data_IF_076429293943
#
_entry.id   IF_076429293943
#
_cell.length_a   1.000
_cell.length_b   1.000
_cell.length_c   1.000
_cell.angle_alpha   90.00
_cell.angle_beta   90.00
_cell.angle_gamma   90.00
#
_symmetry.space_group_name_H-M   'P 1'
#
loop_
_entity.id
_entity.type
_entity.pdbx_description
1 polymer ?
#
# COMPACT_ATOMS: atom_id res chain seq x y z
N UNK A 1 -7.24 -2.99 -20.70
CA UNK A 1 -7.54 -3.72 -20.06
C UNK A 1 -7.75 -2.81 -19.04
N UNK A 2 -8.94 -2.36 -18.68
CA UNK A 2 -8.98 -1.41 -17.44
C UNK A 2 -8.23 -1.54 -16.29
N UNK A 3 -7.63 -0.48 -15.53
CA UNK A 3 -6.93 -0.24 -14.54
C UNK A 3 -7.14 0.65 -13.41
N UNK A 4 -7.94 -0.16 -12.06
CA UNK A 4 -7.74 0.52 -10.96
C UNK A 4 -6.90 0.71 -10.01
N UNK A 5 -7.06 1.96 -9.58
CA UNK A 5 -5.69 2.18 -8.78
C UNK A 5 -6.99 3.40 -7.27
N UNK A 6 -6.02 3.03 -6.06
CA UNK A 6 -6.50 4.39 -5.19
C UNK A 6 -5.14 4.64 -4.54
N UNK A 7 -5.35 5.73 -4.39
CA UNK A 7 -3.80 6.36 -3.98
C UNK A 7 -4.20 7.19 -2.69
N UNK A 8 -3.52 6.88 -1.64
CA UNK A 8 -2.92 7.56 -0.48
C UNK A 8 -2.11 8.46 -0.39
N UNK A 9 -2.36 9.65 -0.61
CA UNK A 9 -1.49 10.73 -0.16
C UNK A 9 -0.83 11.42 0.87
N UNK A 10 0.09 11.52 0.89
CA UNK A 10 0.24 11.69 2.73
C UNK A 10 0.30 13.53 2.20
N UNK A 11 -0.13 13.65 3.73
CA UNK A 11 -0.15 15.20 3.89
C UNK A 11 -0.08 16.14 4.95
N UNK A 12 0.37 17.06 4.78
CA UNK A 12 0.78 17.78 6.20
C UNK A 12 2.04 18.05 6.45
N UNK A 13 2.49 17.27 7.79
CA UNK A 13 3.82 16.56 8.12
C UNK A 13 4.17 15.10 8.13
N UNK A 14 3.12 14.64 7.70
CA UNK A 14 3.11 12.79 7.56
C UNK A 14 4.02 13.02 6.24
N UNK A 15 4.63 11.68 6.36
CA UNK A 15 5.96 11.16 5.86
C UNK A 15 6.31 10.30 5.76
N UNK A 16 6.79 9.19 4.96
CA UNK A 16 7.49 7.68 4.73
C UNK A 16 7.75 7.19 6.67
N UNK A 17 8.50 7.94 7.23
CA UNK A 17 8.56 7.66 8.68
C UNK A 17 7.31 7.01 9.13
N UNK A 18 6.01 7.77 8.88
CA UNK A 18 5.10 7.83 9.81
C UNK A 18 3.98 6.34 9.11
N UNK A 19 4.81 6.13 8.54
CA UNK A 19 3.76 4.57 8.23
C UNK A 19 4.37 3.60 8.79
N UNK A 20 5.56 3.57 9.27
CA UNK A 20 6.54 2.33 9.52
C UNK A 20 5.93 1.54 10.55
N UNK A 21 4.79 1.80 11.89
CA UNK A 21 3.94 1.37 13.08
C UNK A 21 2.84 0.88 12.56
N UNK A 22 2.69 0.86 11.25
CA UNK A 22 1.52 0.47 10.22
C UNK A 22 1.60 -0.16 9.12
N UNK A 23 3.12 -0.38 8.55
CA UNK A 23 3.06 -0.50 7.39
C UNK A 23 2.63 -2.21 7.17
N UNK A 24 3.40 -3.15 8.53
CA UNK A 24 3.17 -4.70 8.92
C UNK A 24 1.82 -4.92 8.43
N UNK A 25 0.78 -4.25 8.82
CA UNK A 25 -0.37 -4.58 9.20
C UNK A 25 -1.29 -4.17 7.31
N UNK A 26 -0.77 -2.83 6.79
CA UNK A 26 -1.68 -2.76 5.26
C UNK A 26 -0.90 -3.93 4.71
N UNK A 27 0.50 -4.35 4.76
CA UNK A 27 0.75 -5.62 3.87
C UNK A 27 -0.08 -6.61 4.01
N UNK A 28 -0.04 -7.19 5.70
CA UNK A 28 -0.66 -8.26 5.84
C UNK A 28 -2.33 -8.17 5.17
N UNK A 29 -2.64 -7.25 5.10
CA UNK A 29 -3.92 -6.74 4.90
C UNK A 29 -4.85 -7.32 3.59
N UNK A 30 -3.27 -6.22 2.56
CA UNK A 30 -3.36 -6.54 1.14
C UNK A 30 -2.85 -8.45 1.18
N UNK A 31 -1.94 -8.59 1.16
CA UNK A 31 -2.00 -10.04 1.08
C UNK A 31 -3.04 -10.90 1.19
N UNK A 32 -3.92 -10.81 2.42
CA UNK A 32 -4.98 -11.54 2.74
C UNK A 32 -5.92 -11.43 1.56
N UNK A 33 -6.16 -10.09 1.47
CA UNK A 33 -7.22 -9.62 0.33
C UNK A 33 -7.02 -11.00 -0.76
N UNK A 34 -5.80 -10.42 -1.54
CA UNK A 34 -5.28 -11.24 -2.57
C UNK A 34 -4.85 -12.83 -2.47
N UNK A 35 -5.26 -13.36 -1.61
CA UNK A 35 -4.89 -14.74 -0.88
C UNK A 35 -3.30 -15.34 -1.23
N UNK A 36 -2.47 -14.09 -1.05
CA UNK A 36 -1.07 -14.31 -1.45
C UNK A 36 -0.19 -14.52 -0.40
N UNK A 37 -1.04 -14.64 0.91
CA UNK A 37 0.10 -14.83 1.90
C UNK A 37 1.29 -15.64 2.21
N UNK A 38 2.28 -15.72 2.08
CA UNK A 38 3.20 -16.73 2.31
C UNK A 38 2.55 -17.94 3.40
N UNK A 39 3.30 -19.55 3.13
CA UNK A 39 2.68 -19.62 3.98
C UNK A 39 4.02 -20.30 5.10
N UNK A 40 5.03 -19.85 4.92
CA UNK A 40 5.99 -19.47 5.96
C UNK A 40 6.18 -18.06 6.49
N UNK A 41 6.26 -17.70 8.15
CA UNK A 41 6.03 -16.52 8.33
C UNK A 41 7.32 -15.50 8.00
N UNK A 42 8.85 -16.62 7.85
CA UNK A 42 9.68 -15.78 7.61
C UNK A 42 9.50 -15.10 6.49
N UNK A 43 8.98 -15.69 5.34
CA UNK A 43 8.74 -15.03 4.06
C UNK A 43 8.02 -13.71 4.50
N UNK A 44 6.87 -13.41 4.83
CA UNK A 44 5.92 -12.48 4.87
C UNK A 44 7.22 -11.57 6.16
N UNK A 45 7.52 -11.89 6.97
CA UNK A 45 8.79 -11.26 7.83
C UNK A 45 9.41 -10.30 6.38
N UNK A 46 10.20 -11.03 5.81
CA UNK A 46 11.06 -10.63 4.51
C UNK A 46 10.61 -9.62 4.19
N UNK A 47 9.36 -9.81 3.72
CA UNK A 47 8.76 -7.96 2.30
C UNK A 47 8.62 -7.04 3.66
N UNK A 48 8.09 -7.62 4.74
CA UNK A 48 8.02 -6.15 5.97
C UNK A 48 9.48 -5.82 6.19
N UNK A 49 10.42 -6.47 6.41
CA UNK A 49 11.43 -5.75 6.61
C UNK A 49 12.46 -5.08 5.35
N UNK A 50 12.04 -5.63 4.41
CA UNK A 50 12.52 -4.45 3.20
C UNK A 50 12.23 -3.84 2.92
N UNK A 51 10.64 -3.09 3.51
CA UNK A 51 10.55 -2.00 3.12
C UNK A 51 10.59 -1.38 4.78
N UNK A 52 10.64 -1.98 5.97
CA UNK A 52 11.29 -0.86 7.16
C UNK A 52 12.11 -0.50 6.80
N UNK A 53 13.56 -0.96 6.73
CA UNK A 53 14.47 -0.34 6.58
C UNK A 53 14.28 1.17 6.05
N UNK A 54 13.48 1.15 4.40
CA UNK A 54 13.63 2.75 4.20
C UNK A 54 12.85 3.41 4.64
N UNK A 55 11.27 2.72 5.47
CA UNK A 55 10.64 3.47 6.12
C UNK A 55 10.95 4.59 7.25
N UNK A 56 12.08 3.44 7.54
CA UNK A 56 12.31 4.27 8.76
C UNK A 56 13.20 4.84 9.26
N UNK A 57 13.69 5.08 7.96
CA UNK A 57 15.07 6.02 7.47
C UNK A 57 14.42 7.25 6.28
N UNK A 58 12.62 7.15 6.95
CA UNK A 58 11.68 8.55 6.03
C UNK A 58 12.02 8.15 4.60
N UNK A 59 12.41 7.39 4.04
CA UNK A 59 12.39 6.93 2.38
C UNK A 59 11.51 6.33 1.88
N UNK A 60 10.96 6.24 0.58
CA UNK A 60 10.41 6.18 -0.33
C UNK A 60 10.65 4.14 -0.50
N UNK A 61 9.76 3.22 0.25
CA UNK A 61 10.31 2.26 -0.14
C UNK A 61 9.78 1.31 -1.16
N UNK A 62 9.93 -0.12 -1.40
CA UNK A 62 9.38 -0.80 -2.79
C UNK A 62 7.93 -1.02 -2.66
N UNK A 63 7.47 -1.11 -1.65
CA UNK A 63 6.20 -1.64 -1.52
C UNK A 63 6.11 -2.95 -1.89
N UNK A 64 4.85 -3.53 -2.10
CA UNK A 64 4.32 -4.77 -2.73
C UNK A 64 4.40 -5.03 -4.25
N UNK A 65 4.91 -4.48 -5.10
CA UNK A 65 5.19 -4.76 -6.87
C UNK A 65 5.45 -6.33 -7.54
N UNK A 66 4.23 -6.90 -7.11
CA UNK A 66 4.76 -8.38 -7.65
C UNK A 66 3.42 -9.00 -8.48
N UNK A 67 3.61 -9.53 -9.71
CA UNK A 67 2.83 -9.94 -10.39
C UNK A 67 1.83 -10.31 -9.86
N UNK A 68 0.41 -10.63 -9.53
CA UNK A 68 -0.83 -10.63 -9.17
C UNK A 68 -1.72 -9.47 -9.44
N UNK A 69 -2.70 -9.99 -8.24
CA UNK A 69 -4.46 -9.68 -8.62
C UNK A 69 -4.09 -7.71 -8.45
N UNK A 70 -2.82 -7.47 -6.86
CA UNK A 70 -3.16 -5.99 -6.75
C UNK A 70 -1.52 -6.28 -6.14
N UNK A 71 -1.44 -4.52 -6.29
CA UNK A 71 -0.01 -4.27 -6.11
C UNK A 71 0.47 -2.84 -5.15
N UNK A 72 0.70 -2.92 -4.20
CA UNK A 72 1.01 -1.93 -3.51
C UNK A 72 2.28 -0.78 -3.82
N UNK A 73 2.41 0.32 -4.12
CA UNK A 73 3.09 0.98 -5.33
C UNK A 73 3.53 2.32 -4.83
N UNK A 74 4.87 2.69 -4.52
CA UNK A 74 5.39 4.19 -4.28
C UNK A 74 5.96 4.52 -5.30
N UNK A 75 5.37 5.52 -5.55
CA UNK A 75 5.60 6.52 -6.94
C UNK A 75 7.43 7.50 -5.98
N UNK A 76 8.22 7.48 -7.39
CA UNK A 76 9.29 8.05 -6.94
C UNK A 76 9.32 9.41 -6.37
N UNK A 77 8.56 10.43 -7.21
CA UNK A 77 8.44 11.69 -7.23
C UNK A 77 6.76 12.51 -6.25
N UNK A 78 6.26 11.16 -5.52
CA UNK A 78 5.28 12.26 -4.90
C UNK A 78 5.73 11.33 -3.27
N UNK A 79 4.64 11.61 -2.43
CA UNK A 79 4.82 11.29 -0.90
C UNK A 79 3.32 10.72 -1.27
N UNK A 80 3.23 9.07 -1.71
CA UNK A 80 2.08 8.75 -1.75
C UNK A 80 2.08 7.16 -1.83
N UNK A 81 1.41 6.32 -1.72
CA UNK A 81 1.35 5.22 -1.97
C UNK A 81 -0.29 4.66 -2.51
N UNK A 82 -0.14 3.80 -3.79
CA UNK A 82 -1.11 3.48 -4.39
C UNK A 82 -1.49 1.95 -4.38
N UNK A 83 -3.03 1.72 -4.81
CA UNK A 83 -3.40 0.32 -4.93
C UNK A 83 -3.57 -0.20 -6.35
N UNK A 84 -3.34 -0.99 -7.05
CA UNK A 84 -3.33 -0.78 -8.65
C UNK A 84 -3.53 -2.64 -8.38
N UNK A 85 -4.87 -2.38 -9.48
CA UNK A 85 -5.20 -3.75 -10.13
C UNK A 85 -6.03 -3.95 -11.36
N UNK A 86 -5.82 -5.13 -11.82
CA UNK A 86 -6.66 -4.98 -12.95
C UNK A 86 -8.09 -6.00 -13.05
N UNK A 87 -8.42 -6.11 -11.66
CA UNK A 87 -9.79 -6.98 -11.50
C UNK A 87 -10.56 -5.99 -11.24
N UNK A 88 -11.64 -6.02 -10.33
CA UNK A 88 -13.01 -5.19 -10.16
C UNK A 88 -12.32 -4.17 -9.21
N UNK A 89 -12.75 -2.80 -8.94
CA UNK A 89 -12.61 -1.95 -7.99
C UNK A 89 -13.38 -2.58 -6.91
N UNK A 90 -14.10 -3.36 -6.72
CA UNK A 90 -14.61 -3.64 -5.45
C UNK A 90 -14.16 -4.11 -4.78
N UNK A 91 -12.69 -4.86 -5.08
CA UNK A 91 -12.07 -5.49 -4.47
C UNK A 91 -10.89 -5.11 -3.82
N UNK A 92 -10.36 -3.70 -4.25
CA UNK A 92 -10.14 -2.24 -3.55
C UNK A 92 -11.20 -1.85 -2.48
N UNK A 93 -12.20 -2.00 -2.59
CA UNK A 93 -12.82 -1.04 -1.87
C UNK A 93 -12.76 -1.44 0.15
N UNK A 94 -12.81 -2.52 0.40
CA UNK A 94 -12.82 -3.50 1.55
C UNK A 94 -11.48 -3.10 1.95
N UNK A 95 -10.20 -3.06 1.04
CA UNK A 95 -8.82 -2.90 1.72
C UNK A 95 -8.89 -1.76 1.99
N UNK A 96 -9.36 -0.56 0.95
CA UNK A 96 -8.65 0.87 1.20
C UNK A 96 -9.36 1.82 2.63
N UNK A 97 -10.79 0.66 2.94
CA UNK A 97 -11.31 1.24 4.10
C UNK A 97 -10.71 0.56 5.86
N UNK A 98 -10.15 -0.55 5.01
CA UNK A 98 -8.87 -1.13 6.32
C UNK A 98 -7.95 -0.32 6.23
N UNK A 99 -6.99 0.09 5.23
CA UNK A 99 -5.97 0.96 5.59
C UNK A 99 -6.39 2.15 5.88
N UNK A 100 -7.31 2.66 5.37
CA UNK A 100 -7.73 4.71 6.28
C UNK A 100 -7.52 4.24 7.79
N UNK A 101 -8.50 3.13 7.91
CA UNK A 101 -8.50 2.68 9.63
C UNK A 101 -7.00 2.53 10.04
N UNK A 102 -6.23 2.19 9.45
CA UNK A 102 -4.69 1.62 9.73
C UNK A 102 -4.13 3.37 10.17
N UNK A 103 -4.19 3.91 9.02
CA UNK A 103 -3.64 5.22 8.75
C UNK A 103 -3.93 6.49 9.96
N UNK A 104 -5.57 6.34 10.14
CA UNK A 104 -6.07 7.32 11.28
C UNK A 104 -5.86 7.01 12.22
N UNK A 105 -5.72 5.64 12.97
CA UNK A 105 -5.49 5.13 14.15
C UNK A 105 -3.47 5.24 14.75
N UNK A 106 -2.85 5.46 13.01
CA UNK A 106 -1.13 5.54 13.52
C UNK A 106 -1.53 7.51 13.57
N UNK A 107 -2.62 8.28 13.57
CA UNK A 107 -1.76 9.54 13.24
C UNK A 107 -1.79 10.05 12.23
N UNK A 108 -1.53 9.49 10.83
CA UNK A 108 -1.65 9.80 10.08
C UNK A 108 -2.01 10.81 8.83
N UNK A 109 -2.08 11.47 8.65
CA UNK A 109 -2.39 12.85 7.35
C UNK A 109 -2.51 11.89 6.17
N UNK A 110 -3.37 11.98 5.80
CA UNK A 110 -4.05 11.44 4.02
C UNK A 110 -5.03 12.11 3.14
N UNK A 111 -5.45 11.67 1.94
CA UNK A 111 -6.24 11.95 1.32
C UNK A 111 -6.01 10.94 0.84
N UNK A 112 -7.55 10.67 0.10
CA UNK A 112 -7.65 9.13 -0.86
C UNK A 112 -8.19 10.00 -2.54
N UNK A 113 -7.50 9.19 -3.22
CA UNK A 113 -7.79 9.85 -4.40
C UNK A 113 -8.14 8.63 -5.56
N UNK A 114 -9.07 8.00 -5.95
CA UNK A 114 -9.33 7.37 -6.63
C UNK A 114 -9.65 6.86 -8.53
N UNK A 115 -8.75 6.29 -9.23
CA UNK A 115 -8.32 6.45 -10.41
C UNK A 115 -8.90 4.78 -11.48
N UNK A 116 -9.50 5.50 -12.01
CA UNK A 116 -10.28 3.87 -12.78
C UNK A 116 -10.07 3.88 -14.09
N UNK A 117 -8.30 4.73 -14.94
CA UNK A 117 -7.65 5.04 -16.34
C UNK A 117 -7.15 3.70 -16.32
N UNK A 118 -7.37 3.36 -18.13
CA UNK A 118 -6.72 2.68 -18.65
C UNK A 118 -5.43 2.55 -18.86
N UNK A 119 -4.88 3.19 -18.77
CA UNK A 119 -3.60 4.40 -19.08
C UNK A 119 -2.72 4.62 -18.28
N UNK A 120 -3.03 3.87 -17.23
CA UNK A 120 -1.93 4.06 -15.91
C UNK A 120 -1.20 3.34 -15.43
N UNK A 121 0.06 4.08 -15.28
CA UNK A 121 1.16 2.82 -14.78
C UNK A 121 2.03 3.01 -13.67
#
# INVERSE_FOLDING_TARGET
>A
MKVFSTHFVLKGKSDYKNLAPVFPDILKALLEEIKQMPEEEEIFQMFVDMNMVDLERNRKPEGYNRKGKMRLIFPMDRKEFYLKTYSKATDMTKLTEVIKGLLTSAGVKFEVLHNDRTDFD
#
